data_IF_428395627436
#
_entry.id   IF_428395627436
#
_cell.length_a   1.000
_cell.length_b   1.000
_cell.length_c   1.000
_cell.angle_alpha   90.00
_cell.angle_beta   90.00
_cell.angle_gamma   90.00
#
_symmetry.space_group_name_H-M   'P 1'
#
loop_
_entity.id
_entity.type
_entity.pdbx_description
1 polymer ?
#
# COMPACT_ATOMS: atom_id res chain seq x y z
N UNK A 1 3.20 23.04 -10.50
CA UNK A 1 2.45 23.94 -9.24
C UNK A 1 3.20 24.87 -8.09
N UNK A 2 2.23 26.11 -7.93
CA UNK A 2 3.01 27.35 -7.24
C UNK A 2 3.09 26.74 -6.09
N UNK A 3 3.94 27.07 -5.00
CA UNK A 3 4.18 26.49 -3.41
C UNK A 3 2.59 27.40 -2.94
N UNK A 4 2.04 28.38 -3.20
CA UNK A 4 1.16 28.95 -2.36
C UNK A 4 -0.20 27.51 -3.07
N UNK A 5 -0.35 27.21 -4.07
CA UNK A 5 -1.51 26.05 -4.81
C UNK A 5 -1.23 24.50 -3.32
N UNK A 6 -0.24 24.31 -3.21
CA UNK A 6 0.64 23.44 -2.33
C UNK A 6 -0.21 23.55 -0.93
N UNK A 7 0.15 24.49 -0.35
CA UNK A 7 -0.18 25.10 1.18
C UNK A 7 -1.34 24.77 1.46
N UNK A 8 -2.29 25.47 0.25
CA UNK A 8 -3.95 25.74 0.19
C UNK A 8 -4.48 23.79 0.07
N UNK A 9 -3.70 23.34 -0.28
CA UNK A 9 -3.97 21.95 -0.75
C UNK A 9 -3.67 20.81 0.34
N UNK A 10 -2.81 21.23 0.69
CA UNK A 10 -1.89 20.32 2.13
C UNK A 10 -3.21 20.59 3.24
N UNK A 11 -3.38 21.91 4.20
CA UNK A 11 -4.08 22.04 4.53
C UNK A 11 -5.55 23.53 4.43
N UNK A 12 -6.55 22.84 4.78
CA UNK A 12 -7.34 23.39 4.31
C UNK A 12 -8.00 24.14 5.20
N UNK A 13 -7.15 24.53 6.68
CA UNK A 13 -7.56 24.71 7.52
C UNK A 13 -7.13 23.66 8.40
N UNK A 14 -7.03 24.23 9.68
CA UNK A 14 -6.12 22.87 10.66
C UNK A 14 -7.82 22.52 11.67
N UNK A 15 -8.58 23.24 12.14
CA UNK A 15 -10.26 22.96 12.10
C UNK A 15 -10.86 22.79 11.26
N UNK A 16 -10.77 22.52 10.08
CA UNK A 16 -11.48 21.89 8.61
C UNK A 16 -11.14 20.70 8.63
N UNK A 17 -9.58 20.27 8.68
CA UNK A 17 -8.79 18.73 8.57
C UNK A 17 -9.02 17.77 9.78
N UNK A 18 -9.12 18.53 11.01
CA UNK A 18 -9.82 17.99 11.81
C UNK A 18 -11.13 17.55 12.18
N UNK A 19 -11.78 18.37 11.97
CA UNK A 19 -13.35 18.08 11.57
C UNK A 19 -13.68 16.67 10.71
N UNK A 20 -13.00 16.98 9.42
CA UNK A 20 -13.13 15.99 8.53
C UNK A 20 -12.70 14.79 8.64
N UNK A 21 -11.66 14.76 9.27
CA UNK A 21 -10.82 13.39 10.43
C UNK A 21 -11.78 12.95 11.36
N UNK A 22 -12.05 13.91 12.25
CA UNK A 22 -12.96 13.53 13.41
C UNK A 22 -14.22 12.67 13.11
N UNK A 23 -15.05 13.30 11.73
CA UNK A 23 -16.06 12.82 11.70
C UNK A 23 -16.18 11.16 10.47
N UNK A 24 -14.84 11.53 9.78
CA UNK A 24 -14.60 10.32 8.89
C UNK A 24 -14.20 8.81 10.45
N UNK A 25 -13.79 9.08 11.32
CA UNK A 25 -13.43 7.88 12.55
C UNK A 25 -14.63 7.99 13.05
N UNK A 26 -15.42 8.68 13.24
CA UNK A 26 -16.63 8.63 14.40
C UNK A 26 -17.31 7.23 13.09
N UNK A 27 -17.67 7.83 12.11
CA UNK A 27 -18.06 6.73 10.98
C UNK A 27 -17.46 5.26 10.91
N UNK A 28 -16.12 5.91 10.73
CA UNK A 28 -15.21 3.86 10.80
C UNK A 28 -15.77 3.46 11.89
N UNK A 29 -15.76 4.49 13.02
CA UNK A 29 -15.97 3.79 14.58
C UNK A 29 -17.16 2.95 14.69
N UNK A 30 -18.60 3.05 14.27
CA UNK A 30 -19.89 2.81 13.87
C UNK A 30 -19.59 1.52 13.45
N UNK A 31 -19.03 1.95 12.39
CA UNK A 31 -19.11 0.53 11.73
C UNK A 31 -17.98 -0.52 11.81
N UNK A 32 -17.05 -0.22 12.29
CA UNK A 32 -16.03 -1.30 12.80
C UNK A 32 -15.04 -0.68 14.33
N UNK A 33 -15.81 -0.86 15.38
CA UNK A 33 -15.40 -0.41 16.96
C UNK A 33 -13.97 -0.70 17.05
N UNK A 34 -13.87 -2.52 17.11
CA UNK A 34 -12.70 -3.28 17.32
C UNK A 34 -11.42 -2.03 16.13
N UNK A 35 -11.39 -1.80 15.25
CA UNK A 35 -10.60 -1.72 14.54
C UNK A 35 -10.27 0.33 14.62
N UNK A 36 -11.52 0.95 15.31
CA UNK A 36 -10.93 2.29 15.75
C UNK A 36 -10.21 2.48 16.81
N UNK A 37 -10.34 0.93 18.24
CA UNK A 37 -9.50 0.65 19.54
C UNK A 37 -7.75 0.79 18.75
N UNK A 38 -7.74 -0.12 17.83
CA UNK A 38 -6.31 -0.41 17.32
C UNK A 38 -6.04 0.80 16.68
N UNK A 39 -6.88 1.51 16.04
CA UNK A 39 -6.17 2.82 15.21
C UNK A 39 -5.45 3.74 16.12
N UNK A 40 -6.08 3.87 17.73
CA UNK A 40 -5.59 4.89 18.51
C UNK A 40 -4.64 4.18 19.18
N UNK A 41 -4.76 2.93 19.58
CA UNK A 41 -4.11 2.06 20.42
C UNK A 41 -2.24 1.98 19.51
N UNK A 42 -2.49 1.80 18.50
CA UNK A 42 -1.30 1.06 17.58
C UNK A 42 -0.89 1.78 17.34
N UNK A 43 -0.45 3.49 17.43
CA UNK A 43 0.05 4.80 17.03
C UNK A 43 1.32 4.39 17.83
N UNK A 44 1.49 3.95 19.20
CA UNK A 44 2.32 3.47 20.12
C UNK A 44 2.96 2.53 20.26
N UNK A 45 4.05 2.48 19.88
CA UNK A 45 5.07 1.27 19.56
C UNK A 45 5.04 0.22 20.90
N UNK A 46 5.13 0.57 22.01
CA UNK A 46 4.78 -0.33 23.19
C UNK A 46 3.55 -0.70 23.22
N UNK A 47 2.10 -0.62 22.65
CA UNK A 47 1.06 -1.06 22.77
C UNK A 47 1.56 -2.13 21.66
N UNK A 48 2.06 -1.61 20.25
CA UNK A 48 2.27 -2.65 18.94
C UNK A 48 3.14 -3.73 20.04
N UNK A 49 4.06 -3.37 20.57
CA UNK A 49 4.77 -4.63 21.04
C UNK A 49 4.16 -5.38 22.11
N UNK A 50 3.49 -4.67 22.80
CA UNK A 50 2.85 -5.88 24.13
C UNK A 50 1.52 -7.09 23.29
N UNK A 51 0.61 -6.57 21.95
CA UNK A 51 0.11 -7.25 21.32
C UNK A 51 0.73 -8.45 20.32
N UNK A 52 1.60 -7.61 19.94
CA UNK A 52 2.59 -8.56 19.34
C UNK A 52 2.73 -9.99 19.85
N UNK A 53 3.33 -9.81 21.02
CA UNK A 53 3.39 -10.71 22.35
C UNK A 53 2.37 -11.65 22.50
N UNK A 54 1.17 -11.32 22.59
CA UNK A 54 -0.10 -11.63 23.00
C UNK A 54 -0.76 -12.29 21.78
N UNK A 55 0.21 -11.89 20.45
CA UNK A 55 -0.60 -12.48 19.33
C UNK A 55 -0.13 -14.29 19.22
N UNK A 56 -0.89 -15.01 18.61
CA UNK A 56 -0.47 -16.49 17.98
C UNK A 56 0.76 -16.64 17.44
N UNK A 57 1.56 -17.40 17.98
CA UNK A 57 3.00 -17.66 18.41
C UNK A 57 3.01 -18.29 16.61
N UNK A 58 3.43 -18.00 15.83
CA UNK A 58 3.81 -18.70 14.49
C UNK A 58 4.73 -19.88 14.67
N UNK A 59 3.99 -21.19 13.83
CA UNK A 59 4.75 -21.79 13.97
C UNK A 59 5.44 -22.01 12.57
N UNK A 60 6.77 -21.50 13.08
CA UNK A 60 8.03 -20.87 11.75
C UNK A 60 8.64 -22.48 11.08
N UNK A 61 8.42 -23.38 12.30
CA UNK A 61 8.93 -25.26 11.48
C UNK A 61 7.63 -25.60 10.58
N UNK A 62 6.55 -25.19 10.79
CA UNK A 62 5.30 -25.15 9.39
C UNK A 62 6.14 -24.51 8.38
N UNK A 63 6.09 -23.62 7.97
CA UNK A 63 6.53 -22.47 7.18
C UNK A 63 7.92 -22.90 6.56
N UNK A 64 9.05 -23.43 6.97
CA UNK A 64 10.13 -23.83 6.44
C UNK A 64 9.71 -25.34 5.88
N UNK A 65 9.16 -26.04 6.01
CA UNK A 65 9.03 -27.28 5.89
C UNK A 65 7.66 -27.28 4.18
N UNK A 66 7.69 -26.25 3.90
CA UNK A 66 7.12 -25.56 2.70
C UNK A 66 8.13 -24.83 1.82
N UNK A 67 8.94 -24.49 2.41
CA UNK A 67 9.88 -23.52 1.66
C UNK A 67 10.79 -24.30 -0.05
N UNK A 68 10.72 -24.69 0.22
CA UNK A 68 10.68 -25.39 -1.51
C UNK A 68 9.66 -25.93 -2.85
N UNK A 69 8.69 -25.49 -2.16
CA UNK A 69 7.14 -25.16 -2.66
C UNK A 69 6.99 -23.66 -3.25
N UNK A 70 8.23 -22.80 -3.11
CA UNK A 70 7.68 -21.21 -2.97
C UNK A 70 8.35 -20.82 -4.22
N UNK A 71 7.86 -19.85 -5.02
CA UNK A 71 8.44 -19.30 -6.28
C UNK A 71 9.62 -17.84 -5.98
N UNK A 72 10.16 -17.35 -4.56
CA UNK A 72 10.83 -16.77 -4.01
C UNK A 72 12.03 -18.14 -3.54
N UNK A 73 12.28 -18.55 -4.43
CA UNK A 73 13.81 -19.98 -3.71
C UNK A 73 14.97 -19.02 -3.45
N UNK A 74 15.52 -17.74 -4.17
CA UNK A 74 16.51 -17.50 -3.51
C UNK A 74 16.70 -16.21 -2.96
N UNK A 75 15.14 -16.25 -2.02
CA UNK A 75 15.11 -15.01 -1.48
C UNK A 75 15.32 -15.45 0.57
N UNK A 76 16.73 -14.84 1.17
CA UNK A 76 16.69 -15.26 2.65
C UNK A 76 15.70 -14.40 3.31
N UNK A 77 14.76 -15.18 3.85
CA UNK A 77 13.63 -14.81 4.53
C UNK A 77 14.25 -14.52 6.02
N UNK A 78 15.07 -14.64 7.10
CA UNK A 78 15.87 -14.42 7.81
C UNK A 78 16.43 -12.63 7.61
N UNK A 79 17.07 -12.73 6.52
CA UNK A 79 18.02 -11.67 5.94
C UNK A 79 16.86 -10.23 5.72
N UNK A 80 16.20 -10.36 5.21
CA UNK A 80 14.79 -9.48 5.04
C UNK A 80 14.07 -9.40 5.87
N UNK A 81 13.72 -10.19 7.07
CA UNK A 81 13.11 -10.01 8.47
C UNK A 81 13.49 -8.53 9.45
N UNK A 82 14.99 -9.35 9.28
CA UNK A 82 15.77 -8.65 10.32
C UNK A 82 16.06 -7.32 9.51
N UNK A 83 16.18 -6.98 8.59
CA UNK A 83 16.15 -5.74 7.41
C UNK A 83 14.92 -5.04 7.80
N UNK A 84 13.76 -5.64 7.27
CA UNK A 84 12.65 -5.20 8.38
C UNK A 84 12.60 -4.59 9.13
N UNK A 85 13.01 -5.07 10.76
CA UNK A 85 13.11 -4.53 11.64
C UNK A 85 13.80 -3.71 11.94
N UNK A 86 14.78 -3.41 11.27
CA UNK A 86 15.73 -2.22 11.74
C UNK A 86 15.46 -1.13 10.89
N UNK A 87 15.08 -1.26 9.56
CA UNK A 87 14.36 -0.01 8.64
C UNK A 87 13.14 -0.08 7.85
N UNK A 88 12.38 -0.86 8.03
CA UNK A 88 11.13 -0.96 8.03
C UNK A 88 10.91 -0.94 6.39
N UNK A 89 12.22 -1.48 5.95
CA UNK A 89 11.72 -1.26 4.39
C UNK A 89 12.83 -2.12 3.55
N UNK A 90 12.38 -3.18 2.69
CA UNK A 90 13.40 -4.39 2.19
C UNK A 90 12.89 -4.34 0.49
N UNK A 91 14.36 -3.65 -0.13
CA UNK A 91 14.35 -3.48 -1.60
C UNK A 91 14.43 -4.96 -2.21
N UNK A 92 14.58 -4.90 -3.41
CA UNK A 92 14.92 -6.70 -3.89
C UNK A 92 14.05 -7.96 -3.51
N UNK A 93 12.23 -7.93 -3.24
CA UNK A 93 12.37 -8.89 -3.34
C UNK A 93 11.87 -9.50 -4.65
N UNK A 94 11.69 -9.43 -5.88
CA UNK A 94 11.78 -9.58 -7.18
C UNK A 94 10.74 -11.10 -7.40
N UNK A 95 9.54 -10.37 -8.00
CA UNK A 95 8.83 -10.85 -8.36
C UNK A 95 9.09 -12.29 -9.90
N UNK A 96 8.58 -13.42 -9.72
CA UNK A 96 8.98 -14.49 -10.58
C UNK A 96 8.31 -14.21 -11.65
N UNK A 97 9.51 -14.17 -12.99
CA UNK A 97 8.74 -13.77 -14.46
C UNK A 97 7.34 -14.63 -14.57
N UNK A 98 7.25 -16.05 -14.54
CA UNK A 98 6.21 -16.29 -14.53
C UNK A 98 4.61 -15.98 -13.96
N UNK A 99 4.88 -15.38 -13.06
CA UNK A 99 3.88 -14.68 -11.45
C UNK A 99 3.70 -13.69 -12.46
N UNK A 100 4.57 -12.51 -12.74
CA UNK A 100 4.79 -11.64 -13.13
C UNK A 100 3.57 -11.47 -14.78
N UNK A 101 4.33 -12.43 -15.63
CA UNK A 101 3.35 -12.69 -17.02
C UNK A 101 1.52 -13.13 -16.53
N UNK A 102 1.68 -13.77 -15.64
CA UNK A 102 0.43 -14.57 -15.72
C UNK A 102 -0.74 -12.83 -15.03
N UNK A 103 -0.04 -11.87 -14.25
CA UNK A 103 -0.55 -11.22 -13.43
C UNK A 103 -1.50 -9.95 -14.68
N UNK A 104 0.09 -9.90 -15.63
CA UNK A 104 0.01 -8.93 -16.57
C UNK A 104 -1.19 -9.31 -17.62
N UNK A 105 -0.76 -11.06 -18.00
CA UNK A 105 -2.24 -11.38 -19.00
C UNK A 105 -3.62 -10.74 -17.98
N UNK A 106 -3.79 -11.22 -16.71
CA UNK A 106 -5.18 -10.50 -16.09
C UNK A 106 -5.23 -9.16 -16.21
N UNK A 107 -4.56 -8.35 -15.69
CA UNK A 107 -4.74 -6.80 -15.78
C UNK A 107 -4.81 -6.17 -17.29
N UNK A 108 -4.48 -7.06 -18.03
CA UNK A 108 -4.64 -6.42 -20.11
C UNK A 108 -6.33 -6.98 -20.12
N UNK A 109 -6.38 -8.04 -19.56
CA UNK A 109 -7.92 -8.88 -20.09
C UNK A 109 -8.99 -8.32 -19.43
N UNK A 110 -8.75 -7.68 -18.02
CA UNK A 110 -10.17 -7.49 -16.85
C UNK A 110 -10.21 -5.78 -16.87
N UNK A 111 -11.38 -5.99 -16.48
CA UNK A 111 -11.67 -4.45 -16.56
C UNK A 111 -10.91 -3.75 -15.29
N UNK A 112 -10.43 -2.80 -15.19
CA UNK A 112 -10.46 -2.36 -13.97
C UNK A 112 -11.20 -0.77 -13.46
N UNK A 113 -11.47 -0.10 -12.68
CA UNK A 113 -12.12 1.12 -12.05
C UNK A 113 -11.56 2.01 -11.44
N UNK A 114 -12.10 3.43 -12.74
CA UNK A 114 -11.23 4.47 -12.50
C UNK A 114 -11.72 4.91 -11.00
N UNK A 115 -10.68 5.81 -10.30
CA UNK A 115 -10.95 6.99 -9.37
C UNK A 115 -11.62 5.55 -8.03
N UNK A 116 -11.26 4.67 -8.17
CA UNK A 116 -11.67 3.63 -7.08
C UNK A 116 -13.81 3.76 -6.89
N UNK A 117 -14.01 4.19 -7.97
CA UNK A 117 -15.42 3.62 -8.38
C UNK A 117 -15.55 2.45 -9.15
N UNK A 118 -16.68 1.40 -8.60
CA UNK A 118 -16.80 0.09 -8.96
C UNK A 118 -17.79 0.91 -10.14
N UNK A 119 -17.76 1.90 -10.71
CA UNK A 119 -19.10 1.99 -11.85
C UNK A 119 -18.11 3.10 -13.00
N UNK A 120 -17.19 2.80 -12.55
CA UNK A 120 -16.35 3.43 -13.64
C UNK A 120 -15.03 2.10 -14.42
N UNK A 121 -16.11 1.05 -14.78
CA UNK A 121 -15.29 0.12 -15.50
C UNK A 121 -14.67 0.49 -16.71
N UNK A 122 -13.23 -0.50 -16.77
CA UNK A 122 -12.94 -0.18 -18.26
C UNK A 122 -11.74 -0.94 -18.76
N UNK A 123 -11.25 -1.72 -19.56
CA UNK A 123 -9.98 -2.14 -20.17
C UNK A 123 -9.44 -1.59 -20.19
N UNK A 124 -7.88 -1.59 -20.10
CA UNK A 124 -6.41 -0.46 -20.16
C UNK A 124 -6.43 -0.17 -20.82
N UNK A 125 -6.29 -1.11 -22.45
CA UNK A 125 -6.34 -0.85 -23.53
C UNK A 125 -7.21 0.01 -24.07
N UNK A 126 -8.91 0.35 -23.74
CA UNK A 126 -9.71 1.51 -23.75
C UNK A 126 -9.24 2.94 -23.59
N UNK A 127 -8.02 2.59 -22.75
CA UNK A 127 -8.17 4.09 -21.54
C UNK A 127 -8.46 5.22 -22.06
N UNK A 128 -7.46 5.60 -23.28
CA UNK A 128 -7.22 6.52 -24.17
C UNK A 128 -8.40 6.87 -25.47
N UNK A 129 -9.44 6.26 -25.09
CA UNK A 129 -10.82 6.05 -26.07
C UNK A 129 -11.62 6.92 -24.92
N UNK A 130 -11.68 6.64 -23.50
CA UNK A 130 -12.62 6.92 -22.94
C UNK A 130 -13.11 8.45 -23.10
N UNK A 131 -14.60 8.91 -22.84
CA UNK A 131 -14.96 9.98 -22.72
C UNK A 131 -15.67 10.27 -21.87
N UNK A 132 -14.80 10.30 -20.56
CA UNK A 132 -15.35 10.50 -18.82
C UNK A 132 -15.28 12.04 -18.47
N UNK A 133 -15.93 12.47 -18.28
CA UNK A 133 -16.61 13.76 -17.60
C UNK A 133 -15.58 14.27 -16.51
N UNK A 134 -15.01 13.17 -15.89
CA UNK A 134 -13.89 13.40 -15.07
C UNK A 134 -12.47 12.69 -15.41
N UNK A 135 -11.72 13.25 -15.14
CA UNK A 135 -10.20 12.67 -15.24
C UNK A 135 -9.64 11.53 -14.15
N UNK A 136 -9.64 10.72 -15.28
CA UNK A 136 -8.84 9.38 -14.52
C UNK A 136 -7.76 9.70 -13.84
N UNK A 137 -7.20 9.69 -12.69
CA UNK A 137 -5.70 9.42 -11.92
C UNK A 137 -5.51 8.21 -11.65
N UNK A 138 -5.84 7.38 -11.28
CA UNK A 138 -6.23 5.72 -10.93
C UNK A 138 -7.00 5.07 -11.13
N UNK A 139 -6.96 3.91 -11.94
CA UNK A 139 -7.85 2.80 -11.56
C UNK A 139 -7.51 1.39 -11.12
N UNK A 140 -8.69 0.18 -10.31
CA UNK A 140 -8.07 -0.21 -9.38
C UNK A 140 -8.61 -1.60 -9.85
N UNK A 141 -8.52 -2.61 -9.84
CA UNK A 141 -9.39 -3.93 -9.88
C UNK A 141 -9.53 -4.49 -9.12
N UNK A 142 -10.72 -5.56 -8.71
CA UNK A 142 -11.42 -5.95 -7.79
C UNK A 142 -11.43 -7.58 -7.89
N UNK A 143 -11.45 -8.08 -6.45
CA UNK A 143 -11.67 -9.35 -6.37
C UNK A 143 -10.40 -10.05 -6.69
N UNK A 144 -9.19 -9.22 -7.07
CA UNK A 144 -8.00 -9.90 -7.35
C UNK A 144 -7.45 -11.51 -6.73
N UNK A 145 -7.15 -11.37 -5.43
CA UNK A 145 -7.00 -12.84 -5.18
C UNK A 145 -7.75 -14.08 -5.44
N UNK A 146 -9.06 -13.32 -5.82
CA UNK A 146 -10.33 -14.47 -6.45
C UNK A 146 -10.27 -14.55 -7.95
N UNK A 147 -9.38 -13.81 -8.54
CA UNK A 147 -9.99 -14.15 -9.96
C UNK A 147 -8.74 -14.05 -10.40
N UNK A 148 -7.47 -14.24 -9.77
CA UNK A 148 -6.27 -14.34 -10.48
C UNK A 148 -5.75 -15.34 -9.79
N UNK A 149 -5.05 -16.46 -10.36
CA UNK A 149 -4.46 -17.43 -9.61
C UNK A 149 -3.20 -17.21 -9.03
N UNK A 150 -1.96 -16.12 -9.88
CA UNK A 150 -0.95 -15.92 -9.54
C UNK A 150 -1.02 -15.20 -8.45
N UNK A 151 -2.02 -14.09 -8.33
CA UNK A 151 -2.19 -13.06 -6.96
C UNK A 151 -2.09 -14.07 -6.01
N UNK A 152 -3.29 -15.19 -5.89
CA UNK A 152 -3.94 -16.22 -4.57
C UNK A 152 -2.55 -16.93 -4.47
N UNK A 153 -1.52 -17.44 -5.19
CA UNK A 153 -0.67 -18.04 -4.82
C UNK A 153 0.86 -17.05 -4.44
N UNK A 154 0.61 -15.71 -4.35
CA UNK A 154 1.47 -14.82 -4.12
C UNK A 154 0.77 -14.61 -2.24
N UNK A 155 -0.47 -14.77 -2.46
CA UNK A 155 -0.95 -14.56 -0.71
C UNK A 155 -0.92 -15.84 0.29
N UNK A 156 -0.40 -17.24 -0.37
CA UNK A 156 -0.24 -17.95 -0.24
C UNK A 156 1.49 -18.70 -0.12
N UNK A 157 1.91 -18.31 -0.73
CA UNK A 157 3.43 -18.35 -0.99
C UNK A 157 3.96 -18.57 -0.01
N UNK A 158 4.63 -19.78 0.24
CA UNK A 158 5.63 -20.20 1.74
C UNK A 158 6.73 -19.19 2.21
N UNK A 159 6.95 -18.70 1.68
CA UNK A 159 8.58 -17.49 1.24
C UNK A 159 7.76 -16.14 1.88
N UNK A 160 7.47 -15.81 1.34
CA UNK A 160 6.49 -14.47 2.21
C UNK A 160 5.63 -14.70 2.88
N UNK A 161 5.10 -15.72 3.28
CA UNK A 161 4.33 -16.31 4.33
C UNK A 161 5.46 -16.23 5.88
N UNK A 162 6.68 -16.83 5.71
CA UNK A 162 7.95 -17.16 6.31
C UNK A 162 8.18 -15.87 6.64
N UNK A 163 8.66 -14.72 5.55
CA UNK A 163 8.90 -13.23 6.32
C UNK A 163 7.84 -13.00 6.97
N UNK A 164 6.52 -12.72 6.46
CA UNK A 164 5.46 -12.34 7.57
C UNK A 164 5.82 -12.61 8.62
N UNK A 165 5.52 -13.98 9.00
CA UNK A 165 5.53 -14.36 10.37
C UNK A 165 6.90 -13.91 11.25
N UNK A 166 8.05 -14.05 10.42
CA UNK A 166 9.67 -13.75 11.13
C UNK A 166 9.23 -12.13 11.62
N UNK A 167 9.18 -11.50 10.88
CA UNK A 167 8.77 -9.91 10.95
C UNK A 167 7.84 -9.35 11.57
N UNK A 168 6.58 -9.97 11.63
CA UNK A 168 5.61 -9.69 12.78
C UNK A 168 5.90 -10.63 14.04
N UNK A 169 6.52 -11.59 14.14
CA UNK A 169 6.26 -12.05 15.22
C UNK A 169 5.42 -12.75 16.00
N UNK A 170 4.18 -13.32 14.82
CA UNK A 170 3.51 -13.91 15.04
C UNK A 170 2.90 -14.39 13.92
N UNK A 171 1.75 -15.45 13.95
CA UNK A 171 1.07 -16.27 12.73
C UNK A 171 0.65 -15.20 11.65
N UNK A 172 1.00 -14.83 10.49
CA UNK A 172 0.44 -13.89 9.62
C UNK A 172 -0.96 -14.34 8.89
N UNK A 173 -1.51 -13.06 9.21
CA UNK A 173 -3.23 -13.31 8.88
C UNK A 173 -2.67 -12.36 7.30
N UNK A 174 -3.65 -13.25 6.52
CA UNK A 174 -3.63 -12.21 4.78
C UNK A 174 -4.69 -11.77 4.53
N UNK A 175 -4.63 -10.75 5.13
CA UNK A 175 -5.97 -9.30 4.98
C UNK A 175 -6.37 -8.76 3.66
N UNK A 176 -5.20 -9.33 2.79
CA UNK A 176 -5.63 -8.56 1.48
C UNK A 176 -4.72 -8.59 0.14
N UNK A 177 -5.50 -8.38 -0.90
CA UNK A 177 -4.26 -7.19 -2.15
C UNK A 177 -4.82 -6.29 -2.65
N UNK A 178 -3.75 -5.43 -3.34
CA UNK A 178 -4.68 -4.75 -4.07
C UNK A 178 -3.97 -4.41 -5.55
N UNK A 179 -4.23 -4.34 -6.73
CA UNK A 179 -3.65 -3.93 -7.78
C UNK A 179 -4.25 -2.87 -8.51
N UNK A 180 -3.61 -1.77 -9.04
CA UNK A 180 -3.71 -0.72 -9.33
C UNK A 180 -2.87 -0.04 -10.30
N UNK A 181 -3.68 0.81 -10.93
CA UNK A 181 -2.91 1.61 -12.44
C UNK A 181 -3.48 3.16 -11.75
N UNK A 182 -1.80 4.01 -11.82
CA UNK A 182 -1.49 5.25 -11.22
C UNK A 182 -1.14 5.63 -13.25
N UNK A 183 -1.92 6.90 -13.52
CA UNK A 183 -2.42 7.36 -14.57
C UNK A 183 -1.29 8.59 -14.99
N UNK A 184 -0.65 8.73 -16.39
CA UNK A 184 0.05 10.02 -16.75
C UNK A 184 -1.10 10.72 -17.08
N UNK A 185 -1.17 12.47 -16.47
CA UNK A 185 -2.66 12.80 -16.96
C UNK A 185 -1.56 14.76 -17.07
N UNK A 186 -2.43 15.06 -17.96
CA UNK A 186 -1.68 16.46 -17.99
C UNK A 186 -1.68 18.04 -17.06
N UNK A 187 -0.79 18.39 -16.97
CA UNK A 187 -0.76 19.64 -15.88
C UNK A 187 -2.26 20.41 -16.02
N UNK A 188 -2.87 20.53 -17.08
CA UNK A 188 -3.78 21.50 -17.32
C UNK A 188 -4.96 20.85 -16.28
N UNK A 189 -5.16 19.50 -15.87
CA UNK A 189 -6.22 18.97 -15.48
C UNK A 189 -5.99 18.63 -13.55
N UNK A 190 -6.93 19.34 -13.14
CA UNK A 190 -6.99 19.25 -11.39
C UNK A 190 -6.59 18.17 -10.51
N UNK A 191 -5.28 17.71 -10.78
CA UNK A 191 -4.73 16.74 -10.14
C UNK A 191 -5.03 16.92 -8.66
N UNK A 192 -6.05 16.22 -7.83
CA UNK A 192 -6.49 15.58 -6.90
C UNK A 192 -5.15 15.05 -5.25
N UNK A 193 -4.83 15.81 -5.07
CA UNK A 193 -4.26 15.48 -3.93
C UNK A 193 -4.52 14.50 -2.97
N UNK A 194 -5.66 14.81 -2.89
CA UNK A 194 -6.34 14.11 -1.52
C UNK A 194 -6.59 12.76 -2.05
N UNK A 195 -6.41 12.22 -3.70
CA UNK A 195 -6.89 10.79 -4.15
C UNK A 195 -5.83 10.23 -4.46
N UNK A 196 -4.23 11.08 -4.60
CA UNK A 196 -3.28 10.47 -5.28
C UNK A 196 -2.32 10.22 -3.96
N UNK A 197 -2.78 10.26 -2.77
CA UNK A 197 -1.58 10.18 -1.93
C UNK A 197 -0.27 10.57 -1.53
N UNK A 198 -0.37 12.06 -2.32
CA UNK A 198 1.13 12.90 -2.38
C UNK A 198 1.61 13.32 -1.07
N UNK A 199 1.55 12.85 -0.25
CA UNK A 199 1.94 13.50 1.26
C UNK A 199 2.13 12.36 2.32
N UNK A 200 3.27 12.64 2.46
CA UNK A 200 3.85 11.70 3.52
C UNK A 200 2.84 11.30 4.87
N UNK A 201 2.59 10.33 5.04
CA UNK A 201 1.29 9.03 5.80
C UNK A 201 1.91 8.07 6.06
N UNK A 202 1.52 7.11 7.35
CA UNK A 202 1.57 6.05 7.56
C UNK A 202 0.12 5.52 7.63
N UNK A 203 -0.04 4.09 7.53
CA UNK A 203 -0.93 3.47 7.33
C UNK A 203 -1.33 2.86 8.91
N UNK A 204 -2.84 2.81 9.25
CA UNK A 204 -3.07 1.87 10.96
C UNK A 204 -4.03 1.01 10.16
N UNK A 205 -3.44 -0.05 9.65
CA UNK A 205 -4.50 -1.07 9.35
C UNK A 205 -4.27 -2.41 10.33
N UNK A 206 -3.19 -2.28 11.52
CA UNK A 206 -3.27 -3.32 12.84
C UNK A 206 -2.01 -3.12 13.30
N UNK A 207 -1.81 -3.26 14.45
CA UNK A 207 -0.55 -3.73 15.46
C UNK A 207 0.41 -3.86 14.95
N UNK A 208 0.50 -4.45 13.69
CA UNK A 208 1.37 -5.17 13.06
C UNK A 208 1.54 -5.33 12.06
N UNK A 209 1.85 -4.76 10.81
CA UNK A 209 1.06 -5.76 9.40
C UNK A 209 2.39 -5.14 8.49
N UNK A 210 2.63 -6.15 7.66
CA UNK A 210 3.98 -5.93 6.14
C UNK A 210 3.08 -5.79 5.19
N UNK A 211 3.30 -5.15 4.11
CA UNK A 211 3.19 -4.94 2.33
C UNK A 211 4.15 -5.36 1.87
N UNK A 212 3.70 -6.53 0.54
CA UNK A 212 4.89 -6.56 -0.43
C UNK A 212 4.39 -5.74 -1.36
N UNK A 213 5.29 -5.35 -2.22
CA UNK A 213 4.84 -4.42 -3.59
C UNK A 213 5.70 -4.97 -4.69
N UNK A 214 5.02 -5.00 -5.90
CA UNK A 214 5.99 -5.75 -7.10
C UNK A 214 5.39 -4.71 -7.97
N UNK A 215 6.24 -3.57 -8.27
CA UNK A 215 6.01 -3.18 -10.07
C UNK A 215 5.98 -4.05 -10.82
N UNK A 216 4.50 -3.67 -11.82
CA UNK A 216 4.68 -4.87 -13.15
C UNK A 216 4.82 -3.95 -14.45
N UNK A 217 5.01 -2.67 -13.99
CA UNK A 217 5.29 -1.90 -15.21
C UNK A 217 7.12 -1.12 -14.81
N UNK A 218 8.15 -1.11 -15.41
CA UNK A 218 8.94 -0.50 -15.11
C UNK A 218 8.60 1.12 -14.44
N UNK A 219 9.50 1.42 -13.28
CA UNK A 219 9.41 2.46 -12.57
C UNK A 219 10.55 3.07 -12.77
N UNK A 220 10.88 4.57 -13.16
CA UNK A 220 12.31 5.60 -13.24
C UNK A 220 11.61 6.36 -12.51
N UNK A 221 12.34 7.73 -12.28
CA UNK A 221 12.25 9.02 -11.42
C UNK A 221 10.45 9.64 -12.12
N UNK A 222 10.43 9.55 -13.38
CA UNK A 222 9.45 9.87 -14.08
C UNK A 222 8.30 9.14 -13.82
N UNK A 223 8.09 8.13 -13.69
CA UNK A 223 7.05 6.56 -13.55
C UNK A 223 6.35 6.86 -12.22
N UNK A 224 6.84 7.62 -11.31
CA UNK A 224 6.19 7.91 -10.38
C UNK A 224 6.03 6.92 -9.10
N UNK A 225 7.37 7.06 -8.67
CA UNK A 225 7.95 5.80 -7.85
C UNK A 225 7.46 6.11 -6.50
N UNK A 226 7.24 4.94 -5.89
CA UNK A 226 7.07 4.98 -4.58
C UNK A 226 7.90 5.06 -3.14
N UNK A 227 7.40 6.03 -2.35
CA UNK A 227 8.70 6.76 -1.62
C UNK A 227 8.71 6.14 -0.16
N UNK A 228 9.38 5.86 0.60
CA UNK A 228 9.24 5.24 1.86
C UNK A 228 10.83 6.22 2.86
N UNK A 229 10.19 6.39 4.01
CA UNK A 229 11.32 7.09 4.95
C UNK A 229 11.60 5.48 5.82
N UNK A 230 13.11 5.29 5.26
CA UNK A 230 13.46 4.50 6.39
C UNK A 230 13.52 4.62 7.89
N UNK A 231 13.88 3.53 8.53
CA UNK A 231 13.31 3.83 10.08
C UNK A 231 12.53 4.17 10.70
N UNK A 232 11.22 4.91 9.89
CA UNK A 232 10.70 5.66 10.29
C UNK A 232 9.37 4.53 11.14
N UNK A 233 9.39 3.72 10.87
CA UNK A 233 8.42 2.51 11.44
C UNK A 233 8.46 2.74 13.13
N UNK A 234 9.71 2.80 13.69
CA UNK A 234 9.73 2.92 15.39
C UNK A 234 10.24 4.32 15.78
N UNK A 235 10.95 5.03 14.76
CA UNK A 235 11.38 6.24 15.27
C UNK A 235 10.90 7.66 14.88
N UNK A 236 8.94 7.49 15.54
CA UNK A 236 8.74 8.96 15.69
C UNK A 236 8.53 9.17 16.91
N UNK A 237 8.37 10.96 16.65
CA UNK A 237 8.76 11.78 18.15
C UNK A 237 7.17 11.42 18.88
N UNK A 238 6.70 11.90 19.79
CA UNK A 238 5.79 11.94 20.67
C UNK A 238 4.46 12.86 20.01
N UNK A 239 4.75 14.11 19.40
CA UNK A 239 4.39 14.94 18.45
C UNK A 239 3.51 14.68 17.05
N UNK A 240 4.50 13.55 16.69
CA UNK A 240 4.16 12.88 14.80
C UNK A 240 2.79 11.84 15.40
N UNK A 241 3.05 11.06 16.85
CA UNK A 241 2.13 10.26 16.94
C UNK A 241 1.07 10.81 17.90
N UNK A 242 0.74 11.89 18.87
CA UNK A 242 -0.43 11.88 18.98
C UNK A 242 -1.25 13.03 18.17
N UNK A 243 -0.87 14.07 17.14
CA UNK A 243 -1.62 14.74 16.19
C UNK A 243 -2.01 13.63 15.10
N UNK A 244 -3.32 14.28 15.16
CA UNK A 244 -4.78 13.91 14.79
C UNK A 244 -4.77 13.60 12.79
N UNK A 245 -3.90 14.33 12.96
CA UNK A 245 -3.64 14.36 10.69
C UNK A 245 -2.36 13.55 10.49
N UNK A 246 -2.06 12.35 10.06
CA UNK A 246 -1.53 11.76 9.60
C UNK A 246 -0.32 12.63 8.84
N UNK A 247 -0.83 13.58 8.16
CA UNK A 247 0.04 13.68 6.86
C UNK A 247 1.11 14.33 6.70
N UNK A 248 1.88 14.51 6.03
CA UNK A 248 3.52 15.47 6.20
C UNK A 248 3.60 15.83 5.36
N UNK A 249 4.68 17.01 5.28
CA UNK A 249 5.59 17.35 4.49
C UNK A 249 6.08 17.33 4.34
N UNK A 250 7.37 17.33 3.21
CA UNK A 250 8.20 16.98 2.80
C UNK A 250 9.56 17.44 3.39
N UNK A 251 9.24 18.67 3.68
CA UNK A 251 10.39 19.64 5.15
C UNK A 251 10.53 18.75 6.16
N UNK A 252 9.13 18.44 6.36
CA UNK A 252 9.16 18.21 7.91
C UNK A 252 9.40 16.89 8.05
N UNK A 253 9.56 15.85 7.05
CA UNK A 253 10.44 14.18 7.32
C UNK A 253 11.57 14.65 6.76
N UNK A 254 12.18 15.71 6.16
CA UNK A 254 13.52 15.30 5.86
C UNK A 254 14.02 16.36 7.24
N UNK A 255 13.72 17.20 7.72
CA UNK A 255 14.07 17.61 8.74
C UNK A 255 14.07 16.48 10.29
N UNK A 256 13.33 15.86 10.22
CA UNK A 256 13.41 14.67 11.15
C UNK A 256 14.22 13.56 11.17
N UNK A 257 14.05 13.49 9.71
CA UNK A 257 14.83 12.00 9.33
C UNK A 257 15.81 11.73 8.34
N UNK A 258 16.47 13.32 7.64
CA UNK A 258 17.57 13.13 6.86
C UNK A 258 17.04 12.84 5.65
N UNK A 259 17.33 13.40 4.45
CA UNK A 259 17.71 13.17 3.01
C UNK A 259 17.54 11.72 2.30
N UNK A 260 18.72 11.68 3.07
CA UNK A 260 19.23 9.94 2.92
C UNK A 260 18.53 8.54 3.32
N UNK A 261 17.54 9.24 4.73
CA UNK A 261 16.27 8.04 4.70
C UNK A 261 14.98 7.98 3.52
N UNK A 262 15.24 9.05 2.69
CA UNK A 262 14.02 9.76 2.11
C UNK A 262 14.41 8.01 0.65
N UNK A 263 13.97 7.18 1.06
CA UNK A 263 14.22 6.06 -0.55
C UNK A 263 13.03 6.38 -1.26
N UNK A 264 13.53 6.94 -2.49
CA UNK A 264 12.25 6.77 -4.18
C UNK A 264 12.49 5.22 -4.54
N UNK A 265 11.51 4.51 -5.06
CA UNK A 265 11.38 3.13 -4.80
C UNK A 265 12.00 3.50 -6.73
N UNK A 266 12.69 2.78 -7.22
CA UNK A 266 12.76 2.88 -8.55
C UNK A 266 13.22 1.06 -9.06
N UNK A 267 13.17 1.06 -10.28
CA UNK A 267 13.22 -0.57 -10.82
C UNK A 267 12.34 -0.51 -11.55
N UNK A 268 13.05 -1.94 -12.58
CA UNK A 268 12.25 -2.31 -13.53
C UNK A 268 10.82 -3.37 -13.74
N UNK A 269 9.97 -3.71 -13.79
CA UNK A 269 8.94 -4.81 -13.83
C UNK A 269 9.42 -6.00 -13.42
N UNK A 270 8.66 -6.51 -12.40
CA UNK A 270 9.31 -7.83 -11.54
C UNK A 270 9.74 -7.03 -10.58
N UNK A 271 10.57 -5.99 -10.29
CA UNK A 271 10.89 -5.62 -8.65
C UNK A 271 9.93 -5.28 -8.23
N UNK A 272 10.34 -6.07 -6.67
CA UNK A 272 9.03 -5.75 -5.52
C UNK A 272 10.05 -5.65 -4.63
N UNK A 273 9.79 -5.06 -3.03
CA UNK A 273 10.18 -4.41 -1.97
C UNK A 273 8.73 -4.91 -0.92
N UNK A 274 9.28 -5.06 0.14
CA UNK A 274 8.29 -5.40 1.58
C UNK A 274 8.79 -4.15 2.59
N UNK A 275 7.96 -3.30 2.87
CA UNK A 275 7.04 -2.45 3.78
C UNK A 275 6.68 -2.45 5.27
N UNK A 276 7.33 -2.08 6.10
CA UNK A 276 6.31 -1.71 7.40
C UNK A 276 5.58 -1.15 7.20
N UNK A 277 3.77 -1.19 7.36
CA UNK A 277 3.07 0.35 7.02
C UNK A 277 3.01 1.50 8.10
N UNK A 278 3.19 1.34 9.18
CA UNK A 278 4.25 2.38 9.66
C UNK A 278 5.17 3.09 9.08
N UNK A 279 5.38 2.87 8.31
CA UNK A 279 6.99 3.80 7.79
C UNK A 279 6.07 4.67 7.54
N UNK A 280 6.79 6.30 7.27
CA UNK A 280 6.35 6.94 6.66
C UNK A 280 6.42 7.18 4.62
N UNK A 281 5.42 6.71 4.46
CA UNK A 281 5.51 6.56 2.65
C UNK A 281 4.60 7.96 1.95
N UNK A 282 4.60 7.81 0.51
CA UNK A 282 4.08 8.50 -0.14
C UNK A 282 3.79 7.68 -1.82
N UNK A 283 2.97 8.30 -2.66
CA UNK A 283 2.84 7.64 -3.93
C UNK A 283 3.41 8.80 -5.09
N UNK A 284 4.17 9.27 -5.56
CA UNK A 284 4.67 10.39 -6.32
C UNK A 284 3.81 10.31 -8.00
N UNK A 285 3.60 11.29 -8.30
CA UNK A 285 2.72 11.82 -9.71
C UNK A 285 2.97 10.48 -11.15
N UNK A 286 3.10 9.87 -11.53
CA UNK A 286 3.42 9.55 -12.92
C UNK A 286 2.92 10.95 -13.88
N UNK A 287 4.56 10.96 -14.52
CA UNK A 287 4.59 11.63 -15.75
C UNK A 287 5.02 11.03 -17.43
N UNK A 288 5.88 10.69 -17.48
CA UNK A 288 6.55 9.98 -18.79
C UNK A 288 5.28 8.70 -18.97
N UNK A 289 5.19 7.59 -17.87
CA UNK A 289 4.21 6.27 -17.89
C UNK A 289 3.63 5.94 -17.21
N UNK A 290 2.23 5.24 -17.38
CA UNK A 290 1.65 4.86 -16.60
C UNK A 290 2.33 3.44 -15.67
N UNK A 291 1.59 3.72 -14.38
CA UNK A 291 2.41 2.81 -12.99
C UNK A 291 1.25 1.59 -12.74
N UNK A 292 1.19 0.36 -13.12
CA UNK A 292 1.01 -0.55 -12.34
C UNK A 292 1.88 -1.07 -11.21
N UNK A 293 0.91 -1.36 -10.09
CA UNK A 293 1.41 -1.87 -8.98
C UNK A 293 0.77 -2.60 -8.52
N UNK A 294 1.04 -4.30 -7.71
CA UNK A 294 0.62 -4.56 -7.30
C UNK A 294 0.97 -4.90 -5.41
N UNK A 295 0.36 -4.95 -4.36
CA UNK A 295 0.14 -4.87 -3.32
C UNK A 295 -0.45 -6.24 -2.64
N UNK A 296 0.52 -7.04 -1.41
CA UNK A 296 -0.06 -8.42 -0.73
C UNK A 296 -0.15 -7.99 0.68
N UNK A 297 -0.71 -8.21 1.22
CA UNK A 297 -0.95 -7.39 2.67
C UNK A 297 -0.85 -8.74 4.04
N UNK A 298 -0.22 -8.53 5.05
CA UNK A 298 -0.72 -9.46 5.71
C UNK A 298 -0.22 -8.76 7.41
N UNK A 299 -0.90 -9.19 8.00
CA UNK A 299 -1.53 -8.24 9.81
C UNK A 299 -1.40 -9.80 10.97
N UNK A 300 -1.74 -9.39 12.10
CA UNK A 300 -1.83 -9.92 12.76
C UNK A 300 -3.22 -10.19 13.46
N UNK A 301 -3.96 -9.08 12.65
CA UNK A 301 -5.56 -9.16 12.62
C UNK A 301 -5.84 -8.84 11.68
N UNK A 302 -7.37 -9.36 11.39
CA UNK A 302 -8.05 -8.87 9.84
C UNK A 302 -9.09 -8.17 10.54
N UNK A 303 -9.18 -6.53 10.14
CA UNK A 303 -10.70 -5.60 10.37
C UNK A 303 -11.18 -5.57 9.14
N UNK A 304 -11.32 -6.39 8.32
CA UNK A 304 -11.91 -6.46 6.98
C UNK A 304 -12.59 -5.25 6.58
N UNK A 305 -10.92 -4.66 6.08
CA UNK A 305 -11.10 -3.23 5.81
C UNK A 305 -10.04 -2.90 4.48
N UNK A 306 -8.51 -4.17 4.58
CA UNK A 306 -8.11 -3.72 3.70
C UNK A 306 -7.78 -5.04 2.56
N UNK A 307 -9.13 -5.38 2.00
CA UNK A 307 -9.34 -6.14 0.69
C UNK A 307 -9.71 -5.18 -0.29
N UNK A 308 -9.30 -5.70 -1.86
CA UNK A 308 -10.14 -5.29 -2.80
C UNK A 308 -11.47 -6.32 -2.60
N UNK A 309 -12.29 -6.66 -2.07
CA UNK A 309 -13.25 -7.37 -2.44
C UNK A 309 -14.37 -6.76 -2.29
N UNK A 310 -15.19 -6.59 -3.49
CA UNK A 310 -16.39 -5.70 -3.91
C UNK A 310 -17.46 -7.10 -4.72
N UNK A 311 -18.58 -6.99 -4.31
CA UNK A 311 -19.91 -7.53 -4.83
C UNK A 311 -19.75 -7.41 -6.19
N UNK A 312 -19.68 -8.37 -7.01
CA UNK A 312 -19.64 -8.20 -8.75
C UNK A 312 -21.04 -7.34 -9.04
N UNK A 313 -22.04 -7.41 -8.55
CA UNK A 313 -23.22 -6.87 -8.81
C UNK A 313 -23.02 -5.15 -9.02
N UNK A 314 -22.05 -4.66 -8.02
CA UNK A 314 -21.97 -3.16 -8.06
C UNK A 314 -21.05 -2.85 -9.09
N UNK A 315 -20.01 -3.49 -10.07
CA UNK A 315 -18.96 -3.90 -10.43
C UNK A 315 -19.98 -3.38 -11.85
N UNK A 316 -19.63 -2.16 -12.76
CA UNK A 316 -19.74 -1.56 -14.16
C UNK A 316 -18.98 -0.63 -15.03
N UNK A 317 -19.25 -1.17 -16.37
CA UNK A 317 -18.20 -0.88 -17.26
C UNK A 317 -18.81 0.66 -17.79
N UNK A 318 -18.04 1.70 -17.95
CA UNK A 318 -18.62 2.83 -18.41
C UNK A 318 -19.42 2.82 -19.81
N UNK A 319 -18.64 2.16 -20.84
CA UNK A 319 -19.62 1.89 -22.32
C UNK A 319 -20.41 0.94 -21.94
N UNK A 320 -21.64 0.06 -20.80
CA UNK A 320 -22.44 -0.25 -20.67
C UNK A 320 -23.74 0.11 -19.73
#
# INVERSE_FOLDING_TARGET
>A
MSATRRETLFFRGLYIEVFLRLTKYLDKMRKNPRWFLMAIAGRFGWIRSIVRKMANQANLQQHLSQSDASNFNEVNAVDIADTLKEDGLRLGVTLPDHILQEILEFAYSTSCYGNLNPRLGFLYSEKDELNCETTLFTAQYFNTSLLCPAIKTLAEDPKLVEIAARYLDADPIFTGSRLWWNFVVEDANPYDSNKTITFFHYDLDDYACLRFFFYLTDVDENGGPHVCVRGSHTNKTLPQILWPVKRRKDEDIIACYGSENVISILGPRGFGFAEDTFCYHKATRPLSQDRLILQIQFAIHNYGLHHDLKDPSLLKNIKE
#
